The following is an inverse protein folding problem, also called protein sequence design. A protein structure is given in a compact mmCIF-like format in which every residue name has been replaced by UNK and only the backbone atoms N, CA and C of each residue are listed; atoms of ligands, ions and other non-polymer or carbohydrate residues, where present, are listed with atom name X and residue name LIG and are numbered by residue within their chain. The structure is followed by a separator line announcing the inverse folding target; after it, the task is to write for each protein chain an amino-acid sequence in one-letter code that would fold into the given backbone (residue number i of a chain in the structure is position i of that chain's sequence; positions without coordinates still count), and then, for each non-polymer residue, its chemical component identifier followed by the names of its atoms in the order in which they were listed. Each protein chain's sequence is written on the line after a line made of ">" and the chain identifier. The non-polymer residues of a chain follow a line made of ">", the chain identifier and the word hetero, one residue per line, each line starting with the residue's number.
data_IF_011469884409
#
_entry.id   IF_011469884409
#
_cell.length_a   1.000
_cell.length_b   1.000
_cell.length_c   1.000
_cell.angle_alpha   90.00
_cell.angle_beta   90.00
_cell.angle_gamma   90.00
#
_symmetry.space_group_name_H-M   'P 1'
#
loop_
_entity.id
_entity.type
_entity.pdbx_description
1 polymer ?
#
# COMPACT_ATOMS: atom_id res chain seq x y z
N UNK A 1 9.30 0.47 -0.87
CA UNK A 1 8.97 0.68 -2.20
C UNK A 1 10.09 0.00 -2.95
N UNK A 2 10.30 -0.02 -4.16
CA UNK A 2 12.05 -0.37 -4.65
C UNK A 2 13.33 0.32 -4.53
N UNK A 3 14.01 -0.44 -3.51
CA UNK A 3 15.25 0.37 -3.00
C UNK A 3 15.51 -0.07 -1.36
N UNK A 4 16.40 0.44 -0.82
CA UNK A 4 16.92 0.63 0.77
C UNK A 4 15.90 1.44 1.49
N UNK A 5 14.98 0.75 2.47
CA UNK A 5 13.80 1.29 2.82
C UNK A 5 12.27 1.76 2.13
N UNK A 6 11.89 2.60 3.29
CA UNK A 6 10.79 2.93 2.36
C UNK A 6 10.80 4.67 2.56
N UNK A 7 10.10 5.17 1.21
CA UNK A 7 9.34 6.90 1.26
C UNK A 7 8.35 6.63 1.92
N UNK A 8 8.27 6.57 3.04
CA UNK A 8 6.86 6.69 3.92
C UNK A 8 5.96 7.71 3.62
N UNK A 9 6.47 9.07 3.41
CA UNK A 9 5.99 10.66 3.17
C UNK A 9 4.88 10.08 1.46
N UNK A 10 6.00 9.46 1.03
CA UNK A 10 4.73 9.16 -0.86
C UNK A 10 4.23 8.28 -0.41
N UNK A 11 4.43 6.90 0.68
CA UNK A 11 3.77 5.78 0.87
C UNK A 11 2.03 6.08 1.60
N UNK A 12 2.18 7.16 2.91
CA UNK A 12 1.49 7.55 3.31
C UNK A 12 0.54 8.70 2.44
N UNK A 13 0.69 9.74 2.12
CA UNK A 13 0.34 10.57 0.93
C UNK A 13 -0.63 9.68 0.40
N UNK A 14 -0.13 8.95 -0.58
CA UNK A 14 -0.84 8.17 -1.77
C UNK A 14 -1.89 7.10 -0.97
N UNK A 15 -1.76 6.12 0.00
CA UNK A 15 -2.93 5.32 0.48
C UNK A 15 -4.03 6.06 1.50
N UNK A 16 -3.55 7.07 2.10
CA UNK A 16 -4.93 7.93 2.68
C UNK A 16 -5.38 8.63 1.72
N UNK A 17 -4.51 9.23 0.78
CA UNK A 17 -5.78 10.73 -0.07
C UNK A 17 -6.13 10.10 -1.60
N UNK A 18 -6.52 8.58 -1.46
CA UNK A 18 -7.04 7.81 -1.96
C UNK A 18 -7.98 6.65 -1.85
N UNK A 19 -7.56 6.50 -0.20
CA UNK A 19 -8.59 5.48 0.24
C UNK A 19 -10.18 5.77 -0.41
N UNK A 20 -10.33 6.48 -0.05
CA UNK A 20 -12.21 6.71 -0.77
C UNK A 20 -12.65 7.22 -2.11
N UNK A 21 -11.43 7.03 -2.81
CA UNK A 21 -11.45 7.71 -4.15
C UNK A 21 -11.39 6.34 -5.27
N UNK A 22 -10.21 5.83 -5.74
CA UNK A 22 -9.84 5.10 -6.03
C UNK A 22 -8.61 4.00 -6.75
N UNK A 23 -8.52 3.82 -4.55
CA UNK A 23 -7.66 2.57 -4.29
C UNK A 23 -7.70 1.69 -4.55
N UNK A 24 -9.21 0.83 -5.01
CA UNK A 24 -9.28 -0.23 -5.54
C UNK A 24 -8.55 -0.27 -6.71
N UNK A 25 -8.45 1.10 -7.65
CA UNK A 25 -8.26 0.92 -9.09
C UNK A 25 -6.38 0.64 -9.34
N UNK A 26 -5.84 1.56 -7.83
CA UNK A 26 -4.97 1.64 -7.76
C UNK A 26 -4.31 -0.06 -7.77
N UNK A 27 -4.69 -0.92 -6.53
CA UNK A 27 -4.44 -2.03 -6.26
C UNK A 27 -4.44 -2.99 -7.75
N UNK A 28 -5.62 -2.83 -8.40
CA UNK A 28 -5.38 -3.61 -9.48
C UNK A 28 -4.44 -3.56 -10.34
N UNK A 29 -3.90 -2.01 -10.53
CA UNK A 29 -3.29 -1.43 -11.96
C UNK A 29 -1.47 -2.10 -11.12
N UNK A 30 -1.58 -2.20 -9.74
CA UNK A 30 -0.18 -2.40 -8.68
C UNK A 30 -0.21 -3.94 -8.74
N UNK A 31 -0.78 -4.56 -9.25
CA UNK A 31 -0.64 -6.19 -9.01
C UNK A 31 -0.57 -6.26 -10.30
N UNK A 32 -1.37 -6.20 -11.25
CA UNK A 32 -0.79 -5.98 -13.02
C UNK A 32 0.71 -5.42 -13.38
N UNK A 33 0.91 -4.59 -12.38
CA UNK A 33 2.39 -4.20 -12.95
C UNK A 33 3.20 -4.92 -12.07
N UNK A 34 3.13 -5.30 -10.89
CA UNK A 34 4.42 -5.66 -9.75
C UNK A 34 4.36 -6.99 -9.55
N UNK A 35 3.20 -8.23 -10.24
CA UNK A 35 2.72 -9.46 -9.91
C UNK A 35 2.81 -9.84 -8.32
N UNK A 36 2.38 -8.63 -7.25
CA UNK A 36 2.16 -8.90 -6.11
C UNK A 36 1.49 -7.51 -5.58
N UNK A 37 0.76 -8.14 -4.88
CA UNK A 37 -0.37 -7.63 -4.25
C UNK A 37 -0.02 -5.95 -3.04
N UNK A 38 -0.65 -4.74 -3.44
CA UNK A 38 -0.46 -3.20 -3.12
C UNK A 38 -0.02 -4.02 -1.01
N UNK A 39 -1.45 -4.47 -0.68
CA UNK A 39 -1.16 -5.30 0.83
C UNK A 39 -0.01 -6.12 1.39
N UNK A 40 0.36 -6.56 0.65
CA UNK A 40 1.80 -7.57 0.58
C UNK A 40 3.41 -6.71 0.70
N UNK A 41 3.35 -5.57 -0.40
CA UNK A 41 4.20 -4.56 -0.43
C UNK A 41 3.96 -4.14 0.50
N UNK A 42 3.13 -3.10 1.31
CA UNK A 42 3.31 -2.87 2.53
C UNK A 42 3.62 -3.51 3.91
N UNK A 43 3.28 -4.65 3.40
CA UNK A 43 3.30 -5.58 4.58
C UNK A 43 5.41 -5.48 5.26
N UNK A 44 5.40 -5.99 3.52
CA UNK A 44 7.01 -6.44 3.58
C UNK A 44 7.76 -5.26 4.27
N UNK A 45 7.25 -4.15 3.59
CA UNK A 45 8.37 -2.66 3.98
C UNK A 45 8.04 -1.51 5.03
N UNK A 46 6.85 -2.63 5.92
CA UNK A 46 6.48 -1.28 7.04
C UNK A 46 6.54 -2.62 8.31
N UNK A 47 6.39 -1.78 9.68
CA UNK A 47 6.01 -2.88 10.98
C UNK A 47 5.33 -1.79 11.79
N UNK A 48 5.10 -2.71 12.99
CA UNK A 48 4.59 -2.33 14.00
C UNK A 48 2.77 -1.75 13.78
N UNK A 49 2.34 -0.77 14.92
CA UNK A 49 0.73 0.23 14.34
C UNK A 49 1.21 0.87 12.97
N UNK A 50 1.84 1.17 12.51
CA UNK A 50 2.32 1.71 11.05
C UNK A 50 1.65 1.24 10.07
N UNK A 51 2.37 -0.38 9.85
CA UNK A 51 1.86 -1.12 9.22
C UNK A 51 0.42 -1.69 9.22
N UNK A 52 -0.09 -1.56 10.46
CA UNK A 52 -1.89 -2.46 10.81
C UNK A 52 -2.20 -1.37 10.42
N UNK A 53 -2.29 0.05 10.70
CA UNK A 53 -2.82 1.75 9.80
C UNK A 53 -2.98 1.36 8.30
N UNK A 54 -2.20 1.22 7.78
CA UNK A 54 -1.70 1.02 6.26
C UNK A 54 -2.80 -0.19 5.60
N UNK A 55 -2.57 -1.16 6.71
CA UNK A 55 -3.64 -2.60 6.27
C UNK A 55 -5.27 -2.49 6.71
N UNK A 56 -5.27 -1.45 7.49
CA UNK A 56 -6.72 -1.30 7.46
C UNK A 56 -7.28 -0.34 6.54
N UNK A 57 -6.58 0.62 6.05
CA UNK A 57 -6.82 1.21 5.15
C UNK A 57 -7.00 0.97 3.60
N UNK A 58 -6.36 -0.27 3.12
CA UNK A 58 -6.08 -0.80 2.19
C UNK A 58 -7.53 -1.67 2.47
N UNK A 59 -7.82 -2.18 3.68
CA UNK A 59 -8.71 -3.54 3.33
C UNK A 59 -8.11 -4.65 2.81
N UNK A 60 -9.05 -5.84 2.59
CA UNK A 60 -8.57 -7.05 2.62
C UNK A 60 -8.08 -7.72 1.15
N UNK A 61 -7.00 -8.36 0.82
CA UNK A 61 -6.64 -8.60 -0.19
C UNK A 61 -7.83 -9.42 -1.13
N UNK A 62 -7.93 -8.59 -2.29
CA UNK A 62 -8.73 -8.68 -3.19
C UNK A 62 -7.46 -9.36 -4.64
#
# INVERSE_FOLDING_TARGET
>A
MKGLGTDDTKLMRVIVTRSEIDLHYIKAEYLKKYKKTLNDAVHSETSGHYRAFFLSLLGPNQ
#
